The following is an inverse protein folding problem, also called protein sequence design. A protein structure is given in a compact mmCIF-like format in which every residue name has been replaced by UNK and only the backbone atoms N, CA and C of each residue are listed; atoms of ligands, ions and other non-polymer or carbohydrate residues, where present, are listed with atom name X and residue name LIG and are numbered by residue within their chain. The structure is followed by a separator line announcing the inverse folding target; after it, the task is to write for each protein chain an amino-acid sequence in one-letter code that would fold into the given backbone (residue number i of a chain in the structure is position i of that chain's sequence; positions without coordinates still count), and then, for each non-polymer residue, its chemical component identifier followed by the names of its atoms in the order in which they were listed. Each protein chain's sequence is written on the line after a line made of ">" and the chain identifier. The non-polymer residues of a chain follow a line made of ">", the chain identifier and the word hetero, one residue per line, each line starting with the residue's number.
data_IF_877608026939
#
_entry.id   IF_877608026939
#
_cell.length_a   1.000
_cell.length_b   1.000
_cell.length_c   1.000
_cell.angle_alpha   90.00
_cell.angle_beta   90.00
_cell.angle_gamma   90.00
#
_symmetry.space_group_name_H-M   'P 1'
#
loop_
_entity.id
_entity.type
_entity.pdbx_description
1 polymer ?
#
# COMPACT_ATOMS: atom_id res chain seq x y z
N UNK A 1 10.23 -33.25 38.38
CA UNK A 1 9.98 -33.81 37.14
C UNK A 1 9.08 -33.35 36.11
N UNK A 2 9.51 -32.31 35.51
CA UNK A 2 7.86 -31.74 34.20
C UNK A 2 9.43 -31.78 33.37
N UNK A 3 8.79 -31.53 31.53
CA UNK A 3 9.28 -32.29 30.77
C UNK A 3 9.70 -30.78 30.00
N UNK A 4 10.51 -30.90 28.69
CA UNK A 4 11.00 -29.76 28.38
C UNK A 4 10.40 -28.64 27.59
N UNK A 5 10.91 -27.68 27.91
CA UNK A 5 10.38 -26.04 27.22
C UNK A 5 11.55 -26.01 26.06
N UNK A 6 10.79 -26.72 24.41
CA UNK A 6 11.39 -26.00 23.47
C UNK A 6 11.58 -24.43 23.11
N UNK A 7 12.70 -23.84 23.14
CA UNK A 7 12.56 -22.38 22.93
C UNK A 7 12.86 -22.27 21.42
N UNK A 8 12.50 -22.89 20.00
CA UNK A 8 12.39 -22.35 19.11
C UNK A 8 11.41 -21.16 19.68
N UNK A 9 11.36 -20.59 18.60
CA UNK A 9 10.84 -19.26 18.25
C UNK A 9 10.62 -17.93 19.39
N UNK A 10 11.78 -17.44 19.65
CA UNK A 10 11.36 -15.64 20.10
C UNK A 10 12.69 -15.25 19.42
N UNK A 11 12.97 -15.07 18.20
CA UNK A 11 13.48 -13.68 17.70
C UNK A 11 12.77 -13.06 16.65
N UNK A 12 12.68 -11.75 17.55
CA UNK A 12 11.83 -10.77 16.33
C UNK A 12 13.40 -10.54 15.55
N UNK A 13 13.15 -10.92 14.16
CA UNK A 13 14.01 -9.92 12.86
C UNK A 13 14.22 -9.00 13.01
N UNK A 14 15.16 -8.06 13.73
CA UNK A 14 15.55 -6.70 13.70
C UNK A 14 16.29 -6.44 12.59
N UNK A 15 16.35 -7.51 11.78
CA UNK A 15 16.73 -6.97 10.42
C UNK A 15 16.14 -6.74 9.46
N UNK A 16 15.84 -5.51 9.39
CA UNK A 16 14.75 -4.48 8.70
C UNK A 16 15.33 -5.27 7.20
N UNK A 17 14.95 -5.77 6.15
CA UNK A 17 15.46 -5.95 5.03
C UNK A 17 16.24 -4.78 4.15
N UNK A 18 17.45 -4.83 4.44
CA UNK A 18 18.32 -3.71 3.13
C UNK A 18 17.46 -4.02 1.98
N UNK A 19 17.43 -2.83 1.68
CA UNK A 19 16.57 -2.20 0.18
C UNK A 19 15.48 -2.26 -0.45
N UNK A 20 15.02 -1.12 -1.14
CA UNK A 20 13.46 -1.38 -1.04
C UNK A 20 13.02 -3.16 -2.21
N UNK A 21 11.85 -2.97 -2.24
CA UNK A 21 11.13 -3.95 -3.18
C UNK A 21 12.03 -4.43 -4.33
N UNK A 22 12.86 -5.51 -5.05
CA UNK A 22 13.45 -6.27 -6.23
C UNK A 22 12.26 -5.84 -6.85
N UNK A 23 13.24 -5.97 -7.81
CA UNK A 23 12.31 -5.88 -9.67
C UNK A 23 11.13 -7.04 -9.70
N UNK A 24 11.67 -8.03 -9.18
CA UNK A 24 10.88 -9.52 -9.24
C UNK A 24 9.65 -9.48 -8.25
N UNK A 25 9.35 -8.24 -7.07
CA UNK A 25 9.08 -8.79 -6.50
C UNK A 25 7.91 -7.82 -6.81
N UNK A 26 8.09 -6.59 -7.36
CA UNK A 26 7.22 -5.31 -8.39
C UNK A 26 6.66 -6.19 -9.55
N UNK A 27 7.20 -6.90 -9.88
CA UNK A 27 6.78 -7.63 -11.52
C UNK A 27 5.35 -8.40 -10.67
N UNK A 28 5.72 -9.35 -9.78
CA UNK A 28 4.73 -9.91 -9.28
C UNK A 28 3.18 -9.15 -8.55
N UNK A 29 4.07 -8.12 -7.75
CA UNK A 29 2.44 -7.42 -7.07
C UNK A 29 1.99 -6.69 -8.60
N UNK A 30 2.48 -5.96 -9.44
CA UNK A 30 2.31 -5.78 -10.62
C UNK A 30 1.07 -6.37 -11.03
N UNK A 31 1.47 -7.94 -11.41
CA UNK A 31 0.32 -8.64 -11.95
C UNK A 31 -1.00 -8.97 -10.78
N UNK A 32 -0.39 -8.98 -9.63
CA UNK A 32 -1.44 -9.19 -8.76
C UNK A 32 -2.60 -8.17 -8.63
N UNK A 33 -1.78 -7.07 -8.41
CA UNK A 33 -3.06 -5.50 -8.64
C UNK A 33 -3.84 -5.35 -9.80
N UNK A 34 -3.48 -5.96 -10.91
CA UNK A 34 -4.42 -6.42 -12.34
C UNK A 34 -5.22 -7.56 -12.13
N UNK A 35 -5.63 -8.44 -10.68
CA UNK A 35 -6.48 -9.27 -10.81
C UNK A 35 -7.15 -8.76 -9.94
N UNK A 36 -8.58 -9.23 -9.73
CA UNK A 36 -9.67 -8.81 -8.89
C UNK A 36 -9.39 -8.95 -7.53
N UNK A 37 -8.52 -9.21 -7.38
CA UNK A 37 -7.82 -9.73 -5.68
C UNK A 37 -7.01 -8.01 -5.23
N UNK A 38 -6.30 -8.18 -6.08
CA UNK A 38 -5.33 -6.34 -6.14
C UNK A 38 -4.04 -7.22 -5.36
N UNK A 39 -3.18 -6.77 -5.06
CA UNK A 39 -1.76 -6.90 -4.09
C UNK A 39 -1.72 -7.57 -2.91
N UNK A 40 -0.67 -8.19 -2.33
CA UNK A 40 -0.75 -8.61 -1.27
C UNK A 40 -0.83 -7.38 -0.35
N UNK A 41 -0.76 -7.06 1.23
CA UNK A 41 -1.03 -6.17 2.23
C UNK A 41 0.94 -5.38 1.88
N UNK A 42 1.09 -4.47 1.68
CA UNK A 42 2.22 -3.63 2.06
C UNK A 42 2.29 -2.42 2.74
N UNK A 43 3.16 -2.31 3.16
CA UNK A 43 3.99 -1.11 3.93
C UNK A 43 3.66 0.17 2.85
N UNK A 44 3.82 1.40 3.30
CA UNK A 44 3.98 2.89 2.49
C UNK A 44 4.57 2.81 1.78
N UNK A 45 6.46 2.06 2.02
CA UNK A 45 7.21 2.18 1.18
C UNK A 45 7.47 1.44 0.34
N UNK A 46 6.42 -0.01 0.12
CA UNK A 46 6.57 -0.68 -0.75
C UNK A 46 5.15 -0.21 -2.05
N UNK A 47 4.11 0.23 -0.84
CA UNK A 47 3.02 0.43 -1.88
C UNK A 47 3.59 1.66 -2.89
N UNK A 48 4.45 2.85 -2.10
CA UNK A 48 5.35 4.04 -2.92
C UNK A 48 5.82 3.50 -4.71
N UNK A 49 6.61 2.61 -4.22
CA UNK A 49 7.74 1.61 -5.47
C UNK A 49 6.90 1.10 -5.54
N UNK A 50 5.81 0.43 -5.82
CA UNK A 50 4.95 -0.69 -6.37
C UNK A 50 4.36 0.92 -7.89
N UNK A 51 3.91 1.70 -6.85
CA UNK A 51 3.16 2.78 -7.67
C UNK A 51 3.55 3.19 -8.80
N UNK A 52 4.72 3.55 -8.36
CA UNK A 52 6.22 4.09 -9.04
C UNK A 52 6.52 3.37 -10.07
N UNK A 53 6.57 2.19 -9.95
CA UNK A 53 6.67 1.02 -11.12
C UNK A 53 5.80 0.95 -12.17
N UNK A 54 4.44 0.66 -11.70
CA UNK A 54 3.44 0.68 -12.32
C UNK A 54 3.19 2.16 -13.56
N UNK A 55 3.93 3.16 -12.96
CA UNK A 55 3.96 4.53 -14.55
C UNK A 55 5.09 3.89 -15.38
N UNK A 56 5.82 3.09 -15.30
CA UNK A 56 6.73 2.88 -16.68
C UNK A 56 5.65 2.04 -17.49
N UNK A 57 4.77 1.64 -17.28
CA UNK A 57 4.13 0.47 -17.77
C UNK A 57 2.89 1.48 -18.16
N UNK A 58 2.80 2.70 -18.02
CA UNK A 58 1.38 3.60 -18.26
C UNK A 58 0.01 3.52 -17.46
N UNK A 59 0.55 2.69 -16.38
CA UNK A 59 -0.80 2.12 -15.27
C UNK A 59 -0.46 2.82 -13.95
N UNK A 60 -1.80 3.58 -13.76
CA UNK A 60 -2.58 4.16 -12.67
C UNK A 60 -2.38 3.22 -11.36
N UNK A 61 -2.85 3.92 -10.12
CA UNK A 61 -3.59 3.46 -8.99
C UNK A 61 -4.91 3.72 -9.28
N UNK A 62 -6.10 2.12 -9.45
CA UNK A 62 -7.26 2.54 -9.59
C UNK A 62 -8.00 2.39 -8.30
N UNK A 63 -7.80 1.25 -7.06
CA UNK A 63 -7.92 1.57 -6.07
C UNK A 63 -6.65 1.04 -5.16
N UNK A 64 -7.07 1.48 -3.73
CA UNK A 64 -6.26 1.25 -2.72
C UNK A 64 -7.73 0.89 -1.31
N UNK A 65 -7.34 -0.28 -0.75
CA UNK A 65 -7.28 -0.24 0.73
C UNK A 65 -6.14 0.17 1.68
N UNK A 66 -6.47 0.06 2.48
CA UNK A 66 -5.88 0.69 3.80
C UNK A 66 -6.33 -0.09 5.05
N UNK A 67 -5.43 -1.03 6.15
CA UNK A 67 -6.09 -1.19 7.15
C UNK A 67 -4.70 -0.52 8.60
N UNK A 68 -5.34 -0.39 9.41
CA UNK A 68 -4.82 0.43 10.88
C UNK A 68 -4.17 -0.95 11.03
N UNK A 69 -2.59 -1.25 11.12
CA UNK A 69 -2.14 -2.23 12.19
C UNK A 69 -1.68 -1.85 13.34
N UNK A 70 -1.98 -0.25 13.85
CA UNK A 70 -1.44 0.30 14.76
C UNK A 70 -1.73 1.52 14.97
N UNK A 71 -2.63 2.46 15.79
CA UNK A 71 -3.25 3.16 15.89
C UNK A 71 -2.55 3.81 16.83
N UNK A 72 -2.09 5.55 16.66
CA UNK A 72 -1.96 6.32 18.19
C UNK A 72 -3.78 7.25 18.96
N UNK A 73 -3.49 6.73 19.69
CA UNK A 73 -5.01 7.61 20.27
C UNK A 73 -4.37 9.28 20.32
N UNK A 74 -6.10 9.71 19.90
CA UNK A 74 -6.91 9.71 19.43
C UNK A 74 -6.67 8.74 17.75
N UNK A 75 -7.38 7.97 17.54
CA UNK A 75 -8.04 7.85 16.06
C UNK A 75 -8.76 8.90 15.20
N UNK A 76 -8.23 9.88 14.78
CA UNK A 76 -8.88 11.14 14.36
C UNK A 76 -9.26 10.92 12.93
N UNK A 77 -9.30 10.23 12.22
CA UNK A 77 -10.19 9.68 11.22
C UNK A 77 -9.89 8.32 10.52
N UNK A 78 -11.35 7.57 10.14
CA UNK A 78 -11.93 6.57 9.79
C UNK A 78 -11.52 6.62 7.99
N UNK A 79 -11.36 7.91 7.20
CA UNK A 79 -11.35 8.32 6.24
C UNK A 79 -9.86 7.92 5.38
N UNK A 80 -8.89 6.94 6.09
CA UNK A 80 -7.70 6.28 5.51
C UNK A 80 -7.96 5.41 4.64
N UNK A 81 -9.09 4.97 4.69
CA UNK A 81 -9.40 3.32 4.41
C UNK A 81 -9.21 3.26 2.79
N UNK A 82 -10.22 3.78 2.08
CA UNK A 82 -10.86 3.78 0.52
C UNK A 82 -10.01 4.52 -0.38
N UNK A 83 -9.36 4.71 -1.58
CA UNK A 83 -9.63 5.40 -3.08
C UNK A 83 -10.94 5.82 -3.35
N UNK A 84 -11.36 6.47 -3.47
CA UNK A 84 -12.91 6.57 -3.95
C UNK A 84 -13.77 7.17 -3.32
N UNK A 85 -13.55 7.82 -1.72
CA UNK A 85 -14.61 8.19 -0.94
C UNK A 85 -13.65 9.63 -0.82
N UNK A 86 -13.39 10.06 -2.17
CA UNK A 86 -12.63 11.72 -2.07
C UNK A 86 -13.79 12.60 -2.76
N UNK A 87 -13.81 13.98 -2.86
CA UNK A 87 -14.84 15.01 -3.50
C UNK A 87 -14.74 14.73 -4.71
N UNK A 88 -15.90 15.37 -5.18
CA UNK A 88 -16.09 15.05 -6.95
C UNK A 88 -14.24 15.89 -7.65
N UNK A 89 -14.07 15.30 -8.41
CA UNK A 89 -12.86 15.79 -9.20
C UNK A 89 -11.35 15.22 -8.02
N UNK A 90 -11.48 14.45 -6.82
CA UNK A 90 -10.36 14.30 -6.21
C UNK A 90 -10.90 12.15 -6.05
N UNK A 91 -11.71 11.83 -6.63
CA UNK A 91 -12.27 10.68 -6.80
C UNK A 91 -11.04 9.82 -8.05
N UNK A 92 -11.06 8.75 -7.27
CA UNK A 92 -10.08 7.74 -8.80
C UNK A 92 -10.97 7.48 -10.04
N UNK A 93 -11.96 7.57 -10.06
CA UNK A 93 -12.35 7.59 -11.49
C UNK A 93 -12.17 8.80 -12.31
N UNK A 94 -11.64 9.89 -11.51
CA UNK A 94 -11.77 11.03 -12.46
C UNK A 94 -10.07 10.92 -12.73
N UNK A 95 -9.17 9.95 -12.55
CA UNK A 95 -8.21 10.11 -12.34
C UNK A 95 -7.61 8.74 -13.38
N UNK A 96 -7.82 9.48 -15.07
CA UNK A 96 -7.48 7.95 -15.77
C UNK A 96 -5.96 8.42 -16.64
N UNK A 97 -5.46 9.27 -15.63
CA UNK A 97 -4.23 9.72 -15.91
C UNK A 97 -3.43 9.07 -14.79
N UNK A 98 -2.49 8.31 -15.05
CA UNK A 98 -1.23 7.47 -13.76
C UNK A 98 -0.58 8.26 -13.28
N UNK A 99 -0.10 9.60 -13.08
CA UNK A 99 0.38 10.82 -13.12
C UNK A 99 -0.32 11.29 -11.79
N UNK A 100 -1.53 11.62 -12.30
CA UNK A 100 -2.20 12.13 -11.23
C UNK A 100 -2.54 10.84 -9.97
N UNK A 101 -3.27 9.89 -10.52
CA UNK A 101 -3.39 8.85 -9.45
C UNK A 101 -1.69 8.53 -8.86
N UNK A 102 -1.09 8.45 -8.98
CA UNK A 102 0.24 8.22 -7.97
C UNK A 102 0.37 9.25 -7.33
N UNK A 103 0.17 10.99 -7.55
CA UNK A 103 0.33 11.66 -6.78
C UNK A 103 -0.89 12.10 -5.93
N UNK A 104 -2.11 11.26 -6.27
CA UNK A 104 -2.91 11.35 -5.21
C UNK A 104 -2.51 10.29 -4.06
N UNK A 105 -2.17 9.21 -4.19
CA UNK A 105 -1.67 8.34 -3.44
C UNK A 105 -0.79 8.33 -2.72
N UNK A 106 0.20 9.40 -3.18
CA UNK A 106 0.96 9.78 -2.59
C UNK A 106 0.72 10.60 -1.49
N UNK A 107 -0.11 11.70 -2.00
CA UNK A 107 -0.34 12.57 -0.93
C UNK A 107 -1.37 11.93 0.83
N UNK A 108 -2.10 10.77 0.08
CA UNK A 108 -2.48 9.96 0.94
C UNK A 108 -1.52 9.44 1.78
N UNK A 109 -0.73 8.93 1.55
CA UNK A 109 0.36 7.56 2.33
C UNK A 109 1.56 9.19 3.24
N UNK A 110 1.47 9.79 2.60
CA UNK A 110 1.53 11.35 3.58
C UNK A 110 1.20 11.96 4.63
N UNK A 111 -0.24 12.03 4.29
CA UNK A 111 -1.41 12.34 5.28
C UNK A 111 -1.53 11.20 6.69
N UNK A 112 -1.19 10.15 6.15
CA UNK A 112 -1.28 8.78 7.29
C UNK A 112 -0.04 8.72 7.75
N UNK A 113 1.34 9.00 7.22
CA UNK A 113 2.74 9.36 8.28
C UNK A 113 2.15 10.35 9.30
N UNK A 114 1.91 11.49 8.33
CA UNK A 114 1.43 12.77 9.43
C UNK A 114 0.86 12.77 10.38
N UNK A 115 0.14 12.05 10.17
CA UNK A 115 -1.16 11.76 11.39
C UNK A 115 -0.75 10.53 12.18
N UNK A 116 0.59 9.93 12.00
CA UNK A 116 1.32 8.83 12.90
C UNK A 116 0.26 7.16 13.00
N UNK A 117 -0.20 7.30 11.49
CA UNK A 117 -1.17 5.93 11.38
C UNK A 117 0.22 5.34 10.99
N UNK A 118 0.05 4.35 11.34
CA UNK A 118 1.07 2.93 10.78
C UNK A 118 -0.32 2.12 10.14
N UNK A 119 0.00 2.02 8.69
CA UNK A 119 -1.06 1.03 8.19
C UNK A 119 -0.66 0.28 6.86
N UNK A 120 -0.97 -0.69 6.31
CA UNK A 120 -1.00 -1.58 5.47
C UNK A 120 -1.50 -1.42 4.30
N UNK A 121 -1.18 -1.04 3.10
CA UNK A 121 -1.99 -1.20 2.01
C UNK A 121 -2.37 -2.22 0.80
N UNK A 122 -2.94 -2.08 0.61
CA UNK A 122 -3.43 -3.14 -1.38
C UNK A 122 -4.01 -2.19 -2.15
N UNK A 123 -3.54 -2.76 -3.36
CA UNK A 123 -3.39 -1.68 -4.71
C UNK A 123 -3.75 -2.65 -5.73
N UNK A 124 -4.94 -1.85 -6.70
CA UNK A 124 -5.25 -2.24 -7.59
C UNK A 124 -4.71 -1.32 -8.60
N UNK A 125 -4.17 -1.59 -9.85
CA UNK A 125 -3.50 -1.10 -11.18
C UNK A 125 -4.92 -0.97 -12.15
N UNK A 126 -4.51 -0.27 -12.63
CA UNK A 126 -5.26 0.01 -14.34
C UNK A 126 -4.45 0.57 -15.37
N UNK A 127 -4.13 0.45 -16.38
CA UNK A 127 -3.91 1.17 -17.68
C UNK A 127 -4.45 2.24 -17.91
N UNK A 128 -4.13 3.41 -18.66
CA UNK A 128 -4.45 4.70 -18.57
C UNK A 128 -5.21 4.57 -19.62
N UNK A 129 -6.61 5.54 -19.65
CA UNK A 129 -7.52 6.16 -20.43
C UNK A 129 -8.61 4.53 -21.12
N UNK A 130 -8.63 3.59 -20.04
CA UNK A 130 -9.35 2.53 -19.85
C UNK A 130 -10.36 3.07 -19.05
#
# INVERSE_FOLDING_TARGET
>A
MIGPRDPRVFAPDFLAPSGGPSEAELKTWRRAAQSGKGTPWLDAARADALARYALKFGEGVQMMEAVATRFREPVREVGWEIIGADADGENWQDHRDPQRAYALMRAKLRAARDAGAVLEYKLWLKPAGT
#
